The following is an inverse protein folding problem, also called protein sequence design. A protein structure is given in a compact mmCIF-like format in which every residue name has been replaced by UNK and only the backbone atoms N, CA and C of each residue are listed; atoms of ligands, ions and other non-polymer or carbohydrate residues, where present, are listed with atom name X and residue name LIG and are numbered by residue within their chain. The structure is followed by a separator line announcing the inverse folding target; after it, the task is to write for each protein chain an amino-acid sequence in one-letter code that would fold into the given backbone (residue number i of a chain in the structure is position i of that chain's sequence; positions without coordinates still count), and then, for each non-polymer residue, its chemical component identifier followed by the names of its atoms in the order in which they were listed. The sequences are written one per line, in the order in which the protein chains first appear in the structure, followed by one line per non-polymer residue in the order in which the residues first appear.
data_IF_880915216920
#
_entry.id   IF_880915216920
#
_cell.length_a   1.000
_cell.length_b   1.000
_cell.length_c   1.000
_cell.angle_alpha   90.00
_cell.angle_beta   90.00
_cell.angle_gamma   90.00
#
_symmetry.space_group_name_H-M   'P 1'
#
loop_
_entity.id
_entity.type
_entity.pdbx_description
1 polymer ?
#
# COMPACT_ATOMS: atom_id res chain seq x y z
N UNK A 1 -10.21 49.06 -52.50
CA UNK A 1 -10.16 47.66 -52.00
C UNK A 1 -8.89 47.56 -51.59
N UNK A 2 -9.27 47.30 -50.18
CA UNK A 2 -8.34 47.47 -48.98
C UNK A 2 -8.41 45.80 -48.21
N UNK A 3 -7.70 45.41 -48.14
CA UNK A 3 -7.34 43.62 -47.93
C UNK A 3 -7.05 43.67 -45.91
N UNK A 4 -8.39 43.70 -45.83
CA UNK A 4 -8.04 43.22 -43.86
C UNK A 4 -7.02 42.04 -43.64
N UNK A 5 -5.82 42.26 -43.05
CA UNK A 5 -4.93 41.20 -42.74
C UNK A 5 -5.98 40.23 -41.31
N UNK A 6 -6.36 39.37 -41.71
CA UNK A 6 -6.67 38.19 -40.77
C UNK A 6 -5.67 37.71 -39.59
N UNK A 7 -5.49 37.90 -38.62
CA UNK A 7 -4.54 37.68 -37.88
C UNK A 7 -4.86 36.52 -37.06
N UNK A 8 -4.56 35.19 -37.72
CA UNK A 8 -5.13 33.95 -36.82
C UNK A 8 -4.20 33.37 -36.01
N UNK A 9 -4.59 33.58 -34.67
CA UNK A 9 -4.05 33.14 -33.86
C UNK A 9 -3.17 31.65 -34.01
N UNK A 10 -1.60 31.34 -33.75
CA UNK A 10 -0.87 30.31 -33.87
C UNK A 10 -1.54 29.42 -32.76
N UNK A 11 -2.25 28.50 -32.50
CA UNK A 11 -2.50 27.80 -31.65
C UNK A 11 -1.15 26.58 -31.49
N UNK A 12 -0.59 26.91 -30.82
CA UNK A 12 0.97 26.49 -30.07
C UNK A 12 0.47 24.89 -29.91
N UNK A 13 1.20 24.16 -30.98
CA UNK A 13 1.52 22.80 -31.51
C UNK A 13 2.47 22.31 -30.16
N UNK A 14 2.61 22.54 -29.16
CA UNK A 14 3.24 21.84 -28.02
C UNK A 14 2.55 20.56 -27.13
N UNK A 15 2.87 19.39 -26.93
CA UNK A 15 2.92 18.33 -26.28
C UNK A 15 2.39 18.74 -25.25
N UNK A 16 1.44 18.09 -24.15
CA UNK A 16 1.34 18.69 -22.57
C UNK A 16 2.16 17.60 -22.22
N UNK A 17 2.32 18.74 -21.05
CA UNK A 17 3.21 17.93 -19.57
C UNK A 17 2.37 17.22 -18.83
N UNK A 18 2.93 16.18 -17.72
CA UNK A 18 1.73 15.32 -17.54
C UNK A 18 2.71 15.41 -15.61
N UNK A 19 2.16 15.33 -14.30
CA UNK A 19 2.53 15.63 -13.63
C UNK A 19 1.80 14.55 -12.54
N UNK A 20 2.16 14.00 -11.55
CA UNK A 20 1.81 13.93 -10.47
C UNK A 20 1.44 14.39 -9.31
N UNK A 21 0.32 14.90 -9.11
CA UNK A 21 0.24 15.69 -7.59
C UNK A 21 -0.21 15.05 -6.26
N UNK A 22 0.12 15.58 -5.42
CA UNK A 22 0.03 14.76 -3.71
C UNK A 22 -0.57 15.52 -3.25
N UNK A 23 -1.59 15.48 -2.32
CA UNK A 23 -2.83 15.99 -1.71
C UNK A 23 -2.04 15.62 -0.30
N UNK A 24 -3.57 15.80 0.74
CA UNK A 24 -3.61 15.40 2.30
C UNK A 24 -3.31 14.08 2.38
N UNK A 25 -2.74 13.29 2.89
CA UNK A 25 -2.78 11.70 3.57
C UNK A 25 -1.89 11.29 2.34
N UNK A 26 -1.08 11.84 1.94
CA UNK A 26 0.00 11.36 0.37
C UNK A 26 -1.25 10.72 -0.81
N UNK A 27 -2.20 11.34 -0.75
CA UNK A 27 -2.93 10.86 -2.23
C UNK A 27 -2.44 11.15 -3.02
N UNK A 28 -1.90 10.63 -4.53
CA UNK A 28 -1.45 11.00 -5.09
C UNK A 28 -2.58 11.23 -6.22
N UNK A 29 -2.92 11.61 -7.90
CA UNK A 29 -3.69 12.34 -8.15
C UNK A 29 -2.47 12.99 -9.92
N UNK A 30 -3.34 12.27 -10.92
CA UNK A 30 -2.52 12.83 -12.12
C UNK A 30 -2.98 13.88 -12.76
N UNK A 31 -2.21 14.64 -13.48
CA UNK A 31 -2.89 15.87 -13.92
C UNK A 31 -2.38 16.23 -15.31
N UNK A 32 -2.82 16.92 -15.95
CA UNK A 32 -2.28 17.42 -17.66
C UNK A 32 -2.07 19.07 -17.40
N UNK A 33 -0.53 19.53 -17.41
CA UNK A 33 -0.64 20.86 -17.67
C UNK A 33 -0.45 21.24 -19.50
N UNK A 34 -1.20 21.98 -19.59
CA UNK A 34 -1.69 22.65 -21.31
C UNK A 34 -0.29 24.02 -21.45
N UNK A 35 -0.27 24.36 -20.51
CA UNK A 35 0.28 25.65 -20.62
C UNK A 35 1.60 25.73 -19.91
N UNK A 36 1.90 24.87 -19.85
CA UNK A 36 3.95 24.68 -19.90
C UNK A 36 4.38 25.46 -18.75
N UNK A 37 3.86 25.09 -17.68
CA UNK A 37 4.03 26.15 -16.29
C UNK A 37 5.45 26.14 -15.72
N UNK A 38 6.50 25.10 -16.69
CA UNK A 38 7.57 25.11 -15.62
C UNK A 38 7.77 24.57 -14.18
N UNK A 39 7.16 23.72 -13.90
CA UNK A 39 6.54 23.20 -12.42
C UNK A 39 7.90 22.15 -12.12
N UNK A 40 8.38 22.71 -10.68
CA UNK A 40 9.32 22.07 -10.21
C UNK A 40 8.53 21.04 -8.53
N UNK A 41 9.21 20.07 -8.41
CA UNK A 41 9.40 19.27 -7.49
C UNK A 41 8.84 20.02 -6.16
N UNK A 42 7.67 19.90 -5.79
CA UNK A 42 7.63 20.72 -4.45
C UNK A 42 6.81 21.93 -4.63
N UNK A 43 6.62 22.10 -5.69
CA UNK A 43 5.95 23.54 -5.85
C UNK A 43 4.05 23.23 -5.58
N UNK A 44 3.71 24.07 -5.23
CA UNK A 44 1.63 23.91 -4.80
C UNK A 44 1.63 24.51 -6.20
N UNK A 45 0.24 23.76 -6.49
CA UNK A 45 -0.20 24.38 -7.56
C UNK A 45 -1.92 23.61 -7.14
N UNK A 46 -2.96 24.65 -7.65
CA UNK A 46 -4.51 25.01 -8.01
C UNK A 46 -4.40 23.90 -9.21
N UNK A 47 -5.53 22.71 -8.94
CA UNK A 47 -5.88 21.82 -10.14
C UNK A 47 -7.34 21.83 -10.01
N UNK A 48 -7.74 21.23 -11.18
CA UNK A 48 -9.23 21.15 -11.24
C UNK A 48 -9.71 19.56 -10.34
N UNK A 49 -10.78 19.98 -10.00
CA UNK A 49 -11.18 19.14 -9.04
C UNK A 49 -12.82 18.50 -9.94
N UNK A 50 -13.74 17.26 -9.63
CA UNK A 50 -14.32 17.10 -10.23
C UNK A 50 -15.65 17.92 -9.99
N UNK A 51 -15.86 18.60 -9.06
CA UNK A 51 -16.79 19.45 -9.01
C UNK A 51 -16.03 20.87 -8.33
N UNK A 52 -14.98 21.77 -9.08
CA UNK A 52 -14.20 23.16 -8.43
C UNK A 52 -13.08 22.51 -8.80
N UNK A 53 -12.54 23.21 -7.59
CA UNK A 53 -10.58 23.48 -7.26
C UNK A 53 -10.33 22.66 -5.81
N UNK A 54 -9.34 22.15 -6.44
CA UNK A 54 -8.39 21.68 -5.19
C UNK A 54 -6.91 22.14 -5.31
N UNK A 55 -5.61 21.90 -4.10
CA UNK A 55 -4.99 22.81 -4.17
C UNK A 55 -3.88 21.11 -3.77
N UNK A 56 -2.74 21.34 -4.15
CA UNK A 56 -1.64 20.08 -4.39
C UNK A 56 -0.71 20.64 -4.46
N UNK A 57 0.73 19.48 -3.98
CA UNK A 57 2.11 19.61 -4.30
C UNK A 57 2.33 18.84 -5.11
N UNK A 58 3.13 19.22 -6.39
CA UNK A 58 4.02 18.45 -7.08
C UNK A 58 4.59 17.44 -6.59
N UNK A 59 4.58 16.20 -6.85
CA UNK A 59 5.28 14.97 -6.80
C UNK A 59 6.36 15.10 -7.62
N UNK A 60 6.22 14.83 -8.61
CA UNK A 60 7.39 14.65 -10.36
C UNK A 60 6.16 14.61 -11.08
N UNK A 61 6.97 15.34 -12.50
CA UNK A 61 6.85 15.25 -13.77
C UNK A 61 6.83 13.46 -14.32
N UNK A 62 5.78 13.08 -14.85
CA UNK A 62 5.28 11.55 -15.38
C UNK A 62 5.14 11.55 -16.90
N UNK A 63 5.34 10.65 -17.45
CA UNK A 63 4.98 10.12 -18.82
C UNK A 63 3.38 10.01 -18.78
N UNK A 64 3.14 10.37 -20.11
CA UNK A 64 1.46 10.33 -20.55
C UNK A 64 0.83 9.21 -20.20
N UNK A 65 1.95 8.08 -20.13
CA UNK A 65 0.95 6.91 -19.84
C UNK A 65 0.76 6.37 -18.57
N UNK A 66 1.14 6.93 -17.48
CA UNK A 66 0.43 7.12 -16.08
C UNK A 66 -0.79 7.75 -16.13
N UNK A 67 -0.96 8.53 -16.78
CA UNK A 67 -2.40 9.02 -16.52
C UNK A 67 -3.55 8.00 -16.55
N UNK A 68 -3.12 6.46 -17.17
CA UNK A 68 -3.89 5.52 -17.33
C UNK A 68 -3.86 5.36 -15.26
N UNK A 69 -3.39 5.33 -14.54
CA UNK A 69 -3.54 4.92 -12.99
C UNK A 69 -3.95 5.70 -12.60
N UNK A 70 -4.63 6.92 -13.16
CA UNK A 70 -5.86 7.91 -12.47
C UNK A 70 -6.92 6.76 -12.92
N UNK A 71 -7.97 7.01 -11.55
CA UNK A 71 -9.24 6.47 -11.59
C UNK A 71 -9.99 6.93 -12.13
N UNK A 72 -9.62 8.09 -12.23
CA UNK A 72 -10.92 9.59 -13.76
C UNK A 72 -11.27 8.99 -14.83
N UNK A 73 -12.00 8.96 -15.52
CA UNK A 73 -12.40 9.22 -16.49
C UNK A 73 -11.91 10.23 -17.92
N UNK A 74 -12.21 11.37 -17.22
CA UNK A 74 -11.76 12.42 -18.41
C UNK A 74 -10.31 13.21 -17.54
N UNK A 75 -8.86 13.37 -17.60
CA UNK A 75 -7.73 14.15 -17.29
C UNK A 75 -8.44 15.31 -16.61
N UNK A 76 -7.85 15.65 -15.57
CA UNK A 76 -7.76 16.99 -14.94
C UNK A 76 -6.44 17.65 -15.30
N UNK A 77 -6.85 19.48 -15.09
CA UNK A 77 -5.90 19.94 -15.48
C UNK A 77 -5.01 20.94 -14.30
N UNK A 78 -3.98 20.97 -14.67
CA UNK A 78 -3.20 21.99 -13.86
C UNK A 78 -3.91 23.88 -14.04
N UNK A 79 -3.77 23.94 -13.31
CA UNK A 79 -4.41 26.09 -13.76
C UNK A 79 -3.85 26.51 -13.76
N UNK A 80 -2.97 26.60 -12.40
CA UNK A 80 -1.83 27.68 -12.41
C UNK A 80 -1.37 27.14 -11.28
N UNK A 81 0.33 27.44 -10.90
CA UNK A 81 1.25 27.72 -9.54
C UNK A 81 0.33 28.07 -8.71
N UNK A 82 0.27 27.79 -6.96
CA UNK A 82 -0.23 28.55 -6.10
C UNK A 82 0.30 29.71 -5.71
N UNK A 83 -0.68 30.95 -5.60
CA UNK A 83 -0.37 31.79 -4.97
C UNK A 83 0.15 31.95 -3.69
N UNK A 84 0.47 33.18 -3.19
CA UNK A 84 0.80 33.39 -1.72
C UNK A 84 -0.12 33.13 -0.94
N UNK A 85 -1.40 34.19 -1.19
CA UNK A 85 -2.64 33.79 -0.64
C UNK A 85 -3.62 32.42 -1.14
N UNK A 86 -3.76 31.90 -1.67
CA UNK A 86 -4.05 30.14 -1.85
C UNK A 86 -3.56 29.40 -0.84
N UNK A 87 -2.03 29.52 -0.58
CA UNK A 87 -1.18 28.86 0.15
C UNK A 87 -1.54 29.34 1.92
N UNK A 88 -2.28 30.62 1.99
CA UNK A 88 -2.57 30.69 2.89
C UNK A 88 -4.11 30.21 3.42
N UNK A 89 -4.77 30.37 2.61
CA UNK A 89 -6.31 29.91 2.47
C UNK A 89 -6.17 28.27 2.38
N UNK A 90 -5.32 27.40 2.29
CA UNK A 90 -4.99 26.03 2.74
C UNK A 90 -4.84 25.87 3.99
N UNK A 91 -3.79 26.94 4.56
CA UNK A 91 -4.11 26.58 6.26
C UNK A 91 -5.06 27.21 6.59
N UNK A 92 -5.67 27.96 6.59
CA UNK A 92 -6.94 28.41 6.92
C UNK A 92 -8.14 27.18 7.45
N UNK A 93 -7.87 26.56 5.95
CA UNK A 93 -8.87 25.48 5.40
C UNK A 93 -8.43 24.48 6.66
N UNK A 94 -6.98 23.95 6.69
CA UNK A 94 -7.07 23.11 7.62
C UNK A 94 -7.22 23.57 9.05
N UNK A 95 -7.13 24.57 9.47
CA UNK A 95 -7.48 24.55 10.67
C UNK A 95 -9.15 24.67 10.49
N UNK A 96 -10.22 25.01 9.78
CA UNK A 96 -11.66 24.33 9.50
C UNK A 96 -11.81 23.14 9.89
N UNK A 97 -10.77 22.37 9.45
CA UNK A 97 -10.36 20.79 9.45
C UNK A 97 -11.00 20.16 10.93
N UNK A 98 -9.83 20.63 11.65
CA UNK A 98 -9.67 20.36 12.87
C UNK A 98 -10.81 20.53 13.94
N UNK A 99 -11.68 21.79 13.63
CA UNK A 99 -13.27 22.12 14.08
C UNK A 99 -13.76 21.35 13.59
N UNK A 100 -14.04 20.96 12.50
CA UNK A 100 -15.03 19.68 12.00
C UNK A 100 -15.02 18.33 11.99
N UNK A 101 -13.44 18.29 12.44
CA UNK A 101 -13.22 16.62 13.40
C UNK A 101 -13.54 16.99 14.89
N UNK A 102 -13.68 17.99 15.31
CA UNK A 102 -14.27 18.36 16.82
C UNK A 102 -15.65 17.80 16.71
N UNK A 103 -16.36 18.65 15.96
CA UNK A 103 -17.81 18.78 15.81
C UNK A 103 -18.66 17.37 14.92
N UNK A 104 -17.47 17.03 14.02
CA UNK A 104 -18.57 14.99 13.79
C UNK A 104 -18.12 14.53 14.83
N UNK A 105 -16.69 15.00 15.47
CA UNK A 105 -16.84 13.78 16.98
C UNK A 105 -18.29 13.48 17.60
N UNK A 106 -18.36 15.12 18.55
CA UNK A 106 -19.47 14.71 19.23
C UNK A 106 -20.68 14.60 18.59
N UNK A 107 -20.89 14.56 16.96
CA UNK A 107 -22.24 13.99 16.24
C UNK A 107 -22.57 12.29 16.58
N UNK A 108 -20.50 11.73 16.52
CA UNK A 108 -20.52 10.56 16.37
C UNK A 108 -20.71 10.17 17.81
N UNK A 109 -20.29 10.69 18.84
CA UNK A 109 -20.90 10.21 20.34
C UNK A 109 -22.34 10.93 20.52
N UNK A 110 -23.17 11.80 19.73
CA UNK A 110 -24.42 11.83 20.53
C UNK A 110 -25.21 11.08 20.00
N UNK A 111 -24.89 10.40 18.85
CA UNK A 111 -25.73 9.25 17.85
C UNK A 111 -25.28 7.64 18.73
N UNK A 112 -24.38 7.85 19.28
CA UNK A 112 -24.11 6.40 19.47
C UNK A 112 -23.53 5.39 18.67
N UNK A 113 -22.69 6.00 17.13
CA UNK A 113 -22.39 5.09 16.19
C UNK A 113 -20.92 4.43 17.01
N UNK A 114 -20.99 3.34 16.10
CA UNK A 114 -19.72 2.52 16.41
C UNK A 114 -18.66 2.97 15.28
N UNK A 115 -17.99 3.77 15.76
CA UNK A 115 -17.09 4.04 14.37
C UNK A 115 -16.33 5.29 14.87
N UNK A 116 -14.61 5.08 14.31
CA UNK A 116 -13.67 6.13 14.56
C UNK A 116 -13.71 7.06 14.09
N UNK A 117 -13.66 8.24 14.07
CA UNK A 117 -12.92 8.87 13.33
C UNK A 117 -11.47 9.52 13.16
N UNK A 118 -10.95 9.43 11.82
CA UNK A 118 -9.61 9.31 11.47
C UNK A 118 -9.34 10.66 10.88
N UNK A 119 -10.08 11.16 10.47
CA UNK A 119 -9.13 12.38 9.42
C UNK A 119 -10.55 13.65 9.10
N UNK A 120 -10.27 14.24 9.05
CA UNK A 120 -11.29 15.48 7.75
C UNK A 120 -10.31 15.97 6.87
N UNK A 121 -10.38 16.04 5.51
CA UNK A 121 -9.97 16.85 4.58
C UNK A 121 -11.32 17.74 4.25
N UNK A 122 -11.06 19.07 3.88
CA UNK A 122 -11.55 19.71 2.99
C UNK A 122 -10.86 20.15 1.82
N UNK A 123 -11.75 20.22 0.44
CA UNK A 123 -11.74 20.50 -0.45
C UNK A 123 -10.75 21.89 -0.76
N UNK A 124 -10.01 22.62 -1.94
CA UNK A 124 -9.25 24.05 -1.52
C UNK A 124 -10.72 24.81 -1.45
N UNK A 125 -11.62 24.86 -2.36
CA UNK A 125 -12.75 25.86 -2.70
C UNK A 125 -14.04 25.63 -1.36
N UNK A 126 -14.30 24.39 -0.59
CA UNK A 126 -15.24 24.60 0.29
C UNK A 126 -15.83 23.61 -0.56
N UNK A 127 -16.45 23.30 -1.72
CA UNK A 127 -16.90 22.71 -2.58
C UNK A 127 -17.29 20.90 -1.09
N UNK A 128 -16.41 20.69 -1.03
CA UNK A 128 -16.56 18.84 -0.38
C UNK A 128 -15.84 19.16 0.86
N UNK A 129 -16.27 18.38 2.26
CA UNK A 129 -15.79 17.74 3.17
C UNK A 129 -15.79 16.27 3.05
N UNK A 130 -14.85 15.52 2.89
CA UNK A 130 -14.40 14.18 3.78
C UNK A 130 -14.39 14.10 4.91
N UNK A 131 -14.96 12.96 5.55
CA UNK A 131 -14.67 12.39 6.85
C UNK A 131 -14.07 11.19 6.50
N UNK A 132 -12.93 11.15 7.11
CA UNK A 132 -12.36 9.54 6.75
C UNK A 132 -12.40 8.45 8.35
N UNK A 133 -13.02 7.82 8.08
CA UNK A 133 -13.20 6.57 9.86
C UNK A 133 -12.68 5.27 9.53
N UNK A 134 -12.59 4.35 10.31
CA UNK A 134 -12.56 3.00 10.37
C UNK A 134 -13.82 2.70 11.20
N UNK A 135 -14.43 1.49 10.80
CA UNK A 135 -15.22 0.65 11.89
C UNK A 135 -15.17 -0.76 11.12
N UNK A 136 -15.77 -1.40 12.53
CA UNK A 136 -15.28 -2.99 12.27
C UNK A 136 -17.00 -3.41 11.71
N UNK A 137 -17.97 -3.26 11.99
CA UNK A 137 -19.11 -3.14 11.58
C UNK A 137 -19.66 -1.89 9.95
N UNK A 138 -21.14 -2.61 9.56
CA UNK A 138 -21.10 -1.68 8.54
C UNK A 138 -22.03 -0.82 9.66
N UNK A 139 -21.85 0.27 9.68
CA UNK A 139 -22.57 1.94 9.87
C UNK A 139 -23.35 2.57 9.34
N UNK A 140 -24.68 2.60 10.22
CA UNK A 140 -25.68 3.52 9.65
C UNK A 140 -25.25 4.77 9.86
N UNK A 141 -24.87 5.82 8.89
CA UNK A 141 -24.46 7.06 9.39
C UNK A 141 -25.26 8.03 8.88
N UNK A 142 -26.62 7.75 8.38
CA UNK A 142 -27.22 8.46 7.00
C UNK A 142 -27.83 9.59 8.19
N UNK A 143 -28.37 9.71 9.31
CA UNK A 143 -28.43 10.97 10.11
C UNK A 143 -27.47 11.83 10.39
N UNK A 144 -26.01 11.08 10.52
CA UNK A 144 -24.91 11.79 10.90
C UNK A 144 -24.49 12.67 9.69
N UNK A 145 -24.97 12.03 8.37
CA UNK A 145 -24.75 13.03 7.54
C UNK A 145 -25.74 14.06 6.73
N UNK A 146 -26.81 14.28 7.86
CA UNK A 146 -27.53 15.21 7.51
C UNK A 146 -27.19 16.36 8.31
N UNK A 147 -26.89 15.89 9.81
CA UNK A 147 -26.03 16.97 10.83
C UNK A 147 -25.08 17.79 10.33
N UNK A 148 -23.90 17.09 10.01
CA UNK A 148 -23.26 17.67 8.95
C UNK A 148 -23.63 18.47 7.63
N UNK A 149 -24.17 18.08 6.94
CA UNK A 149 -24.73 18.81 6.16
C UNK A 149 -25.68 20.05 6.08
N UNK A 150 -26.15 19.67 7.30
CA UNK A 150 -27.05 21.38 8.50
C UNK A 150 -25.76 22.04 8.80
N UNK A 151 -25.23 21.51 9.34
CA UNK A 151 -23.40 22.62 10.02
C UNK A 151 -22.79 23.72 8.80
N UNK A 152 -22.32 22.57 7.54
CA UNK A 152 -21.03 22.72 6.73
C UNK A 152 -22.03 23.54 5.71
N UNK A 153 -22.91 22.79 5.37
CA UNK A 153 -23.71 24.12 4.42
C UNK A 153 -23.06 23.01 2.92
N UNK A 154 -21.92 22.30 2.98
CA UNK A 154 -21.11 21.72 1.85
C UNK A 154 -21.20 20.11 1.53
N UNK A 155 -21.02 19.42 0.48
CA UNK A 155 -21.18 18.33 -0.06
C UNK A 155 -20.56 17.71 1.08
N UNK A 156 -21.02 16.63 1.98
CA UNK A 156 -20.23 15.47 2.54
C UNK A 156 -20.60 14.63 2.43
N UNK A 157 -19.43 13.65 2.47
CA UNK A 157 -18.52 12.59 1.86
C UNK A 157 -18.24 11.55 3.42
N UNK A 158 -18.22 10.24 3.59
CA UNK A 158 -18.08 9.71 4.15
C UNK A 158 -17.46 8.71 3.43
N UNK A 159 -16.07 8.09 4.13
CA UNK A 159 -15.23 7.33 3.43
C UNK A 159 -14.24 6.67 4.70
N UNK A 160 -14.80 4.98 4.52
CA UNK A 160 -14.25 4.16 5.29
C UNK A 160 -12.77 3.79 4.79
N UNK A 161 -11.83 4.14 5.60
CA UNK A 161 -10.47 3.55 4.96
C UNK A 161 -10.27 2.00 6.11
N UNK A 162 -8.81 1.78 5.75
CA UNK A 162 -8.84 0.02 6.89
C UNK A 162 -7.75 0.71 8.08
N UNK A 163 -7.93 -0.20 9.14
CA UNK A 163 -7.31 0.33 10.01
C UNK A 163 -5.83 0.75 10.16
N UNK A 164 -5.05 -0.22 9.11
CA UNK A 164 -3.78 0.10 8.69
C UNK A 164 -3.65 0.93 8.02
N UNK A 165 -4.71 1.54 7.35
CA UNK A 165 -4.10 3.00 6.68
C UNK A 165 -4.25 4.02 8.04
N UNK A 166 -5.37 4.09 9.15
CA UNK A 166 -4.90 4.33 10.08
C UNK A 166 -3.70 5.27 10.98
N UNK A 167 -3.44 3.45 11.31
CA UNK A 167 -1.69 3.19 11.34
C UNK A 167 -0.96 3.58 11.30
N UNK A 168 -1.06 3.63 9.80
CA UNK A 168 0.22 4.30 9.16
C UNK A 168 -0.01 5.74 9.19
N UNK A 169 -1.04 6.58 9.34
CA UNK A 169 -0.89 7.68 9.03
C UNK A 169 -0.74 8.44 11.00
N UNK A 170 -1.02 7.38 11.63
CA UNK A 170 -0.18 7.36 13.30
C UNK A 170 1.40 7.50 13.47
N UNK A 171 1.60 6.24 12.80
CA UNK A 171 2.94 5.96 13.03
C UNK A 171 3.00 4.85 13.92
N UNK A 172 4.90 4.94 14.49
CA UNK A 172 5.00 4.20 15.48
C UNK A 172 6.08 2.90 15.18
N UNK A 173 6.57 2.77 16.37
CA UNK A 173 7.35 1.39 15.97
C UNK A 173 6.60 -0.15 16.41
N UNK A 174 6.85 -0.96 15.24
CA UNK A 174 7.07 -2.23 15.32
C UNK A 174 7.33 -3.04 16.40
N UNK A 175 6.79 -3.98 16.72
CA UNK A 175 7.44 -5.13 17.70
C UNK A 175 8.90 -5.58 17.63
N UNK A 176 8.95 -5.09 16.13
CA UNK A 176 10.79 -5.61 16.05
C UNK A 176 11.40 -4.15 16.30
N UNK A 177 11.13 -3.09 16.77
CA UNK A 177 11.75 -2.22 17.01
C UNK A 177 12.22 -0.89 16.32
N UNK A 178 11.55 -1.20 15.17
CA UNK A 178 11.98 -0.59 14.22
C UNK A 178 10.66 0.56 13.87
N UNK A 179 10.31 1.61 13.31
CA UNK A 179 9.25 2.18 12.52
C UNK A 179 8.70 1.34 11.22
N UNK A 180 7.07 1.66 11.44
CA UNK A 180 6.02 0.56 11.01
C UNK A 180 6.53 0.50 8.95
N UNK A 181 6.35 -0.60 8.93
CA UNK A 181 6.82 -0.86 7.51
C UNK A 181 5.94 0.18 6.51
N UNK A 182 4.61 0.13 6.77
CA UNK A 182 3.71 0.59 6.13
C UNK A 182 3.74 1.99 6.27
N UNK A 183 4.40 3.17 7.41
CA UNK A 183 4.53 4.21 7.22
C UNK A 183 5.80 4.37 6.63
N UNK A 184 6.83 4.12 6.53
CA UNK A 184 8.14 4.04 5.94
C UNK A 184 8.32 3.38 4.58
N UNK A 185 8.18 2.71 3.93
CA UNK A 185 8.51 1.98 3.17
C UNK A 185 7.33 1.02 1.83
N UNK A 186 6.72 0.33 2.90
CA UNK A 186 5.85 -0.82 2.27
C UNK A 186 4.44 0.34 2.06
N UNK A 187 3.93 0.44 0.72
CA UNK A 187 2.75 1.17 0.19
C UNK A 187 1.39 0.61 -0.26
N UNK A 188 1.86 -0.66 -0.66
CA UNK A 188 0.81 -1.23 -1.30
C UNK A 188 0.87 -2.91 -0.42
N UNK A 189 -0.31 -3.67 -0.50
CA UNK A 189 -0.46 -5.10 0.83
C UNK A 189 -1.44 -5.18 0.07
N UNK A 190 -1.19 -7.04 -0.04
CA UNK A 190 -2.09 -8.03 -0.69
C UNK A 190 -3.02 -8.44 0.88
N UNK A 191 -3.70 -9.02 0.47
CA UNK A 191 -4.28 -9.92 1.57
C UNK A 191 -3.11 -11.19 2.25
N UNK A 192 -3.14 -10.95 3.54
CA UNK A 192 -2.24 -11.80 4.58
C UNK A 192 -2.92 -12.86 4.77
N UNK A 193 -2.47 -13.84 4.46
CA UNK A 193 -3.18 -15.29 5.09
C UNK A 193 -2.38 -16.22 6.41
N UNK A 194 -3.10 -16.70 7.10
CA UNK A 194 -2.55 -17.35 8.23
C UNK A 194 -1.35 -18.68 7.86
N UNK A 195 -1.33 -18.92 6.46
CA UNK A 195 -0.99 -19.87 5.67
C UNK A 195 0.62 -19.28 5.54
N UNK A 196 1.10 -18.04 5.34
CA UNK A 196 2.12 -17.13 5.47
C UNK A 196 3.00 -17.51 6.29
N UNK A 197 2.24 -17.68 7.39
CA UNK A 197 3.01 -17.67 9.04
C UNK A 197 3.56 -19.53 8.68
N UNK A 198 2.64 -20.51 8.43
CA UNK A 198 2.81 -21.76 8.10
C UNK A 198 4.17 -21.84 7.13
N UNK A 199 4.02 -21.04 6.28
CA UNK A 199 5.02 -21.13 4.92
C UNK A 199 6.82 -20.50 5.40
N UNK A 200 6.64 -20.24 6.91
CA UNK A 200 8.04 -19.39 7.27
C UNK A 200 8.31 -19.99 8.47
N UNK A 201 7.57 -21.35 8.81
CA UNK A 201 7.85 -21.98 10.20
C UNK A 201 7.36 -21.11 11.24
N UNK A 202 6.69 -20.05 10.93
CA UNK A 202 6.25 -19.77 12.73
C UNK A 202 5.00 -20.49 13.30
N UNK A 203 4.62 -20.30 14.75
CA UNK A 203 3.55 -20.61 15.28
C UNK A 203 2.29 -19.86 14.97
N UNK A 204 1.55 -20.54 14.30
CA UNK A 204 -0.17 -19.68 14.31
C UNK A 204 -0.80 -19.13 14.96
N UNK A 205 -0.06 -18.47 15.90
CA UNK A 205 -1.01 -17.41 17.22
C UNK A 205 -1.36 -16.13 16.97
N UNK A 206 -2.41 -16.05 16.62
CA UNK A 206 -2.59 -14.57 16.21
C UNK A 206 -2.67 -13.50 17.26
N UNK A 207 -2.10 -13.50 18.34
CA UNK A 207 -1.57 -12.19 19.34
C UNK A 207 -0.39 -12.01 18.78
N UNK A 208 0.19 -13.18 18.35
CA UNK A 208 1.95 -12.83 18.42
C UNK A 208 2.22 -12.41 16.74
N UNK A 209 1.33 -12.58 15.90
CA UNK A 209 1.44 -12.46 14.10
C UNK A 209 0.68 -10.85 14.03
N UNK A 210 0.18 -10.48 14.51
CA UNK A 210 -0.85 -9.17 14.84
C UNK A 210 0.14 -7.84 15.11
N UNK A 211 0.20 -6.96 14.01
CA UNK A 211 0.94 -5.82 14.15
C UNK A 211 0.18 -4.81 14.82
N UNK A 212 0.74 -3.69 14.86
CA UNK A 212 -0.22 -2.49 15.82
C UNK A 212 -1.47 -2.30 14.92
N UNK A 213 -1.77 -2.81 14.20
CA UNK A 213 -3.08 -2.20 13.12
C UNK A 213 -3.99 -3.71 13.59
N UNK A 214 -3.80 -4.59 14.52
CA UNK A 214 -4.89 -5.75 14.32
C UNK A 214 -4.48 -6.91 13.76
N UNK A 215 -4.15 -6.72 12.79
CA UNK A 215 -3.89 -7.08 11.28
C UNK A 215 -2.73 -8.25 11.16
N UNK A 216 -2.62 -9.40 10.97
CA UNK A 216 -1.54 -10.01 10.33
C UNK A 216 -0.33 -9.24 10.12
N UNK A 217 1.02 -9.24 10.60
CA UNK A 217 2.18 -8.46 10.41
C UNK A 217 2.21 -8.51 8.27
N UNK A 218 2.63 -7.44 7.60
CA UNK A 218 2.63 -7.04 6.22
C UNK A 218 3.82 -7.60 5.89
N UNK A 219 5.35 -7.96 7.16
CA UNK A 219 6.28 -8.79 6.70
C UNK A 219 6.14 -10.04 6.18
N UNK A 220 5.11 -10.70 6.24
CA UNK A 220 5.05 -12.43 6.19
C UNK A 220 4.39 -11.96 4.71
N UNK A 221 3.54 -11.34 4.48
CA UNK A 221 3.39 -11.44 2.66
C UNK A 221 4.73 -10.82 1.98
N UNK A 222 5.61 -9.44 2.52
CA UNK A 222 6.65 -9.34 1.71
C UNK A 222 7.94 -10.42 1.66
N UNK A 223 8.05 -11.22 2.78
CA UNK A 223 9.16 -12.05 2.77
C UNK A 223 8.41 -13.83 1.76
N UNK A 224 6.81 -13.70 1.50
CA UNK A 224 6.11 -14.69 1.02
C UNK A 224 7.58 -15.55 -0.31
N UNK A 225 7.93 -14.54 -1.15
CA UNK A 225 8.27 -14.70 -2.33
C UNK A 225 9.71 -15.57 -2.41
N UNK A 226 10.15 -14.83 -1.09
CA UNK A 226 11.97 -15.70 -0.88
C UNK A 226 11.45 -16.73 -0.22
N UNK A 227 10.10 -17.29 0.37
CA UNK A 227 10.57 -18.53 1.05
C UNK A 227 9.61 -20.08 -0.15
N UNK A 228 9.12 -19.10 -0.95
CA UNK A 228 8.37 -20.13 -2.03
C UNK A 228 9.87 -20.58 -2.91
N UNK A 229 10.65 -19.40 -3.26
CA UNK A 229 11.81 -19.95 -4.10
C UNK A 229 12.56 -20.55 -3.10
N UNK A 230 12.99 -20.50 -2.27
CA UNK A 230 13.91 -21.18 -1.15
C UNK A 230 12.95 -22.85 -0.98
N UNK A 231 12.04 -22.87 -0.86
CA UNK A 231 11.37 -24.10 -0.36
C UNK A 231 10.98 -25.31 -1.58
N UNK A 232 11.47 -24.56 -2.95
CA UNK A 232 11.77 -24.99 -4.68
C UNK A 232 13.15 -25.49 -4.54
N UNK A 233 14.40 -25.31 -3.38
CA UNK A 233 15.35 -25.32 -3.62
C UNK A 233 15.88 -26.30 -2.48
N UNK A 234 14.94 -26.54 -1.25
CA UNK A 234 15.41 -27.08 -0.45
C UNK A 234 14.94 -28.16 -0.09
N UNK A 235 14.95 -29.38 0.58
CA UNK A 235 14.05 -30.87 0.65
C UNK A 235 12.96 -30.50 1.70
N UNK A 236 12.15 -30.81 1.54
CA UNK A 236 10.66 -30.68 2.99
C UNK A 236 11.27 -31.71 4.16
N UNK A 237 10.80 -30.51 5.31
CA UNK A 237 11.19 -31.59 6.08
C UNK A 237 10.52 -32.69 6.63
N UNK A 238 10.80 -33.34 7.84
CA UNK A 238 10.59 -34.59 8.07
C UNK A 238 10.35 -35.69 7.46
N UNK A 239 11.01 -35.38 5.29
CA UNK A 239 11.13 -36.28 4.66
C UNK A 239 12.68 -37.11 5.27
N UNK A 240 12.32 -38.33 4.94
CA UNK A 240 13.33 -39.55 4.87
C UNK A 240 13.99 -39.04 3.83
N UNK A 241 15.62 -39.24 3.71
CA UNK A 241 16.60 -39.94 2.99
C UNK A 241 17.62 -40.93 3.23
N UNK A 242 17.87 -41.58 2.03
CA UNK A 242 18.90 -42.88 2.23
C UNK A 242 19.90 -42.88 1.23
N UNK A 243 21.07 -43.17 1.86
CA UNK A 243 22.49 -43.19 0.89
C UNK A 243 23.20 -43.92 1.84
N UNK A 244 24.07 -45.19 0.58
CA UNK A 244 24.98 -45.91 1.24
C UNK A 244 24.82 -46.57 2.17
N UNK A 245 23.33 -46.70 2.83
CA UNK A 245 22.80 -47.52 3.70
C UNK A 245 22.73 -46.37 5.15
N UNK A 246 22.77 -45.03 5.46
CA UNK A 246 22.63 -44.32 6.11
C UNK A 246 21.01 -43.66 6.26
N UNK A 247 20.50 -43.70 7.24
CA UNK A 247 19.11 -43.23 6.81
C UNK A 247 18.91 -41.83 7.50
N UNK A 248 18.42 -40.80 7.18
CA UNK A 248 18.18 -39.58 7.72
C UNK A 248 16.97 -39.18 7.29
N UNK A 249 16.60 -38.17 8.76
CA UNK A 249 15.43 -37.41 8.89
C UNK A 249 15.70 -35.81 8.15
N UNK A 250 15.21 -35.12 8.00
CA UNK A 250 15.08 -33.64 7.71
C UNK A 250 14.34 -33.25 9.29
N UNK A 251 14.97 -32.59 10.28
CA UNK A 251 14.41 -31.97 11.60
C UNK A 251 14.03 -30.90 11.23
N UNK A 252 15.14 -30.04 10.81
CA UNK A 252 15.09 -28.61 10.50
C UNK A 252 15.53 -28.15 9.54
N UNK A 253 14.85 -27.03 8.56
CA UNK A 253 15.73 -26.24 7.56
C UNK A 253 16.39 -24.91 8.07
N UNK A 254 16.87 -24.32 8.15
CA UNK A 254 17.66 -22.78 7.92
C UNK A 254 18.10 -22.29 6.26
N UNK A 255 16.75 -21.67 5.74
CA UNK A 255 16.75 -21.20 4.51
C UNK A 255 17.40 -20.32 4.19
N UNK A 256 18.11 -19.25 5.62
CA UNK A 256 19.10 -17.97 5.39
C UNK A 256 20.68 -18.66 5.33
N UNK A 257 20.79 -19.36 6.28
CA UNK A 257 22.28 -19.94 6.08
C UNK A 257 22.53 -21.24 5.42
N UNK A 258 21.69 -21.90 4.45
CA UNK A 258 21.23 -22.86 3.89
C UNK A 258 22.16 -23.74 4.08
N UNK A 259 21.68 -24.42 5.93
CA UNK A 259 22.00 -25.24 6.80
C UNK A 259 20.70 -26.08 6.86
N UNK A 260 20.54 -27.32 6.79
CA UNK A 260 20.01 -28.57 7.44
C UNK A 260 20.25 -29.58 8.34
N UNK A 261 19.42 -29.17 9.46
CA UNK A 261 19.65 -30.04 10.69
C UNK A 261 18.80 -31.69 10.38
N UNK A 262 20.03 -32.52 10.11
CA UNK A 262 19.53 -34.06 9.79
C UNK A 262 19.88 -34.59 11.38
N UNK A 263 18.64 -36.13 11.51
CA UNK A 263 18.62 -36.70 12.37
C UNK A 263 19.09 -37.91 11.78
N UNK A 264 19.96 -38.83 11.87
CA UNK A 264 20.44 -40.15 11.51
C UNK A 264 19.52 -40.92 12.67
N UNK A 265 18.89 -42.02 11.54
CA UNK A 265 17.62 -43.09 12.15
C UNK A 265 18.17 -44.05 13.37
N UNK A 266 19.84 -44.42 12.65
CA UNK A 266 20.19 -45.69 13.55
C UNK A 266 21.14 -45.21 14.81
N UNK A 267 21.99 -43.85 14.38
CA UNK A 267 22.69 -43.54 15.63
C UNK A 267 22.15 -42.77 16.54
N UNK A 268 20.59 -42.25 16.49
CA UNK A 268 20.21 -40.93 17.23
C UNK A 268 20.86 -39.72 17.02
N UNK A 269 21.77 -39.30 16.45
CA UNK A 269 22.79 -38.47 16.40
C UNK A 269 21.97 -37.28 15.54
N UNK A 270 21.94 -36.33 15.74
CA UNK A 270 21.72 -34.92 14.78
C UNK A 270 22.77 -34.33 14.20
N UNK A 271 23.03 -34.10 13.39
CA UNK A 271 24.59 -33.09 12.57
C UNK A 271 23.80 -32.08 11.78
N UNK A 272 24.74 -30.86 11.70
CA UNK A 272 24.13 -29.80 11.06
C UNK A 272 25.20 -29.80 9.66
N UNK A 273 24.53 -29.79 8.60
CA UNK A 273 25.22 -29.70 7.25
C UNK A 273 24.46 -28.77 6.17
N UNK A 274 25.33 -28.36 5.87
CA UNK A 274 25.32 -27.22 4.32
C UNK A 274 24.22 -28.07 3.67
N UNK A 275 23.62 -27.13 2.70
CA UNK A 275 22.98 -27.55 1.41
C UNK A 275 23.70 -28.47 0.54
N UNK A 276 25.01 -28.18 0.03
CA UNK A 276 25.41 -28.42 -1.11
C UNK A 276 26.11 -29.47 -0.73
N UNK A 277 26.64 -30.20 0.86
CA UNK A 277 27.03 -31.31 0.84
C UNK A 277 26.01 -32.27 0.98
N UNK A 278 25.12 -31.98 1.65
CA UNK A 278 23.61 -32.78 1.48
C UNK A 278 23.29 -33.19 0.60
N UNK A 279 23.25 -31.99 -0.71
CA UNK A 279 23.07 -32.78 -1.89
C UNK A 279 24.26 -33.35 -2.59
N UNK A 280 25.20 -33.36 -2.45
CA UNK A 280 26.46 -33.87 -2.44
C UNK A 280 26.47 -35.92 -2.11
N UNK A 281 26.31 -36.11 -0.96
CA UNK A 281 26.27 -37.10 -0.07
C UNK A 281 24.51 -37.95 -0.46
N UNK A 282 23.33 -36.75 -0.34
CA UNK A 282 21.93 -37.89 -0.18
C UNK A 282 21.79 -37.56 -1.63
N UNK A 283 21.72 -37.02 -2.53
CA UNK A 283 21.10 -36.47 -4.02
C UNK A 283 21.76 -36.97 -5.54
N UNK A 284 23.17 -36.35 -5.30
CA UNK A 284 23.82 -36.75 -6.27
C UNK A 284 24.03 -38.19 -7.04
N UNK A 285 23.47 -39.00 -6.32
CA UNK A 285 24.23 -40.64 -6.70
C UNK A 285 23.14 -41.31 -7.49
N UNK A 286 21.80 -40.59 -7.42
CA UNK A 286 20.37 -40.85 -8.09
C UNK A 286 19.95 -40.45 -9.08
N UNK A 287 19.92 -39.79 -10.03
CA UNK A 287 19.60 -38.74 -11.17
C UNK A 287 18.11 -38.77 -10.88
N UNK A 288 17.29 -39.34 -10.64
CA UNK A 288 15.44 -39.38 -10.14
C UNK A 288 15.59 -38.23 -9.60
N UNK A 289 16.37 -37.55 -8.97
CA UNK A 289 16.28 -36.12 -7.58
C UNK A 289 16.00 -35.01 -8.82
N UNK A 290 16.04 -34.99 -10.29
CA UNK A 290 15.63 -34.11 -11.19
C UNK A 290 13.92 -34.12 -11.16
N UNK A 291 13.23 -35.05 -11.42
CA UNK A 291 12.04 -35.79 -11.97
C UNK A 291 10.97 -35.42 -10.85
N UNK A 292 12.06 -35.45 -9.82
CA UNK A 292 10.72 -35.71 -8.23
C UNK A 292 10.63 -34.79 -8.17
N UNK A 293 11.96 -33.39 -8.29
CA UNK A 293 11.41 -31.88 -7.43
C UNK A 293 10.78 -30.72 -8.41
N UNK A 294 10.99 -30.87 -10.13
CA UNK A 294 10.38 -30.40 -10.88
C UNK A 294 8.38 -30.59 -10.34
N UNK A 295 7.81 -30.00 -9.90
CA UNK A 295 6.30 -29.69 -10.63
C UNK A 295 6.20 -30.30 -11.88
N UNK A 296 5.27 -31.63 -11.73
CA UNK A 296 4.84 -32.06 -13.09
C UNK A 296 3.63 -30.64 -13.73
N UNK A 297 4.45 -30.33 -14.89
CA UNK A 297 3.76 -29.45 -15.55
C UNK A 297 2.66 -29.65 -15.38
N UNK A 298 1.85 -28.40 -14.65
CA UNK A 298 -0.02 -28.60 -14.48
C UNK A 298 -0.25 -28.54 -16.52
N UNK A 299 -0.85 -29.58 -16.91
CA UNK A 299 -1.46 -29.50 -18.07
C UNK A 299 -2.37 -28.15 -18.20
N UNK A 300 -2.40 -27.33 -18.87
CA UNK A 300 -3.48 -26.08 -19.07
C UNK A 300 -4.22 -27.09 -19.71
N UNK A 301 -5.46 -27.10 -18.99
CA UNK A 301 -6.78 -27.18 -20.09
C UNK A 301 -7.47 -26.05 -20.05
#
# INVERSE_FOLDING_TARGET
MEKYDKNTTEASTLKPDYYSVRFKRDRVDYFIDRNHLELAERDWVLVQAERGRDIGQIKSRVPEKAMGLSQRKYPLEILHKAKPEEVEQLAANRYREEEAMTTCQQFIDFRGLDMKLVDVEMQFDGNKITFYFTAEHRVDFRELVKDLAATYRTRIELRQIGVRDETRKLGGLGPCGLELCCTKWLKEFSAISTQFARDQNLAVNPVKLSGLCGRLFCCLDYEQKFYEEARRKFPQQDRMFESDGDRVVIEKVDFFKEILVIKHLETDVIEKIPLDEFRNRYCMKNKDWLEKWLPKKQKDE
#
